data_IF_984822748784
#
_entry.id   IF_984822748784
#
_cell.length_a   1.000
_cell.length_b   1.000
_cell.length_c   1.000
_cell.angle_alpha   90.00
_cell.angle_beta   90.00
_cell.angle_gamma   90.00
#
_symmetry.space_group_name_H-M   'P 1'
#
loop_
_entity.id
_entity.type
_entity.pdbx_description
1 polymer ?
#
# COMPACT_ATOMS: atom_id res chain seq x y z
N UNK A 1 -13.33 -11.64 -22.81
CA UNK A 1 -12.08 -11.28 -23.32
C UNK A 1 -10.56 -12.16 -22.61
N UNK A 2 -10.01 -11.88 -22.08
CA UNK A 2 -9.01 -12.62 -21.77
C UNK A 2 -9.24 -13.68 -20.92
N UNK A 3 -10.77 -13.80 -20.11
CA UNK A 3 -11.21 -15.15 -19.61
C UNK A 3 -10.91 -16.08 -20.77
N UNK A 4 -12.15 -15.73 -22.18
CA UNK A 4 -12.23 -16.68 -23.23
C UNK A 4 -10.50 -17.08 -23.95
N UNK A 5 -9.67 -16.09 -23.79
CA UNK A 5 -8.22 -16.31 -24.37
C UNK A 5 -7.59 -17.14 -23.72
N UNK A 6 -7.99 -17.28 -22.23
CA UNK A 6 -7.41 -18.47 -21.35
C UNK A 6 -7.73 -19.79 -21.34
N UNK A 7 -8.92 -19.24 -22.31
CA UNK A 7 -9.84 -21.08 -22.04
C UNK A 7 -10.78 -21.03 -20.85
N UNK A 8 -10.50 -20.41 -19.98
CA UNK A 8 -11.25 -20.57 -18.54
C UNK A 8 -10.06 -21.42 -18.33
N UNK A 9 -8.74 -21.57 -17.82
CA UNK A 9 -7.70 -22.42 -17.95
C UNK A 9 -7.71 -21.41 -16.23
N UNK A 10 -7.53 -20.42 -16.23
CA UNK A 10 -7.07 -19.30 -14.98
C UNK A 10 -8.67 -18.90 -14.42
N UNK A 11 -8.23 -19.30 -12.47
CA UNK A 11 -9.78 -19.16 -11.92
C UNK A 11 -9.79 -17.70 -11.74
N UNK A 12 -11.01 -16.88 -11.98
CA UNK A 12 -11.54 -15.47 -12.00
C UNK A 12 -10.91 -14.82 -10.59
N UNK A 13 -11.18 -16.02 -9.61
CA UNK A 13 -11.24 -15.71 -7.99
C UNK A 13 -9.15 -15.57 -8.10
N UNK A 14 -8.93 -16.47 -8.70
CA UNK A 14 -7.14 -16.03 -8.65
C UNK A 14 -6.78 -14.87 -9.15
N UNK A 15 -7.67 -14.48 -9.90
CA UNK A 15 -6.76 -13.41 -10.73
C UNK A 15 -7.16 -11.72 -10.26
N UNK A 16 -8.49 -12.37 -9.20
CA UNK A 16 -9.04 -11.36 -8.57
C UNK A 16 -7.86 -11.16 -6.87
N UNK A 17 -7.65 -12.10 -6.66
CA UNK A 17 -6.69 -12.32 -5.21
C UNK A 17 -5.41 -11.79 -5.73
N UNK A 18 -5.04 -11.86 -6.68
CA UNK A 18 -3.66 -11.65 -7.23
C UNK A 18 -3.52 -9.93 -7.44
N UNK A 19 -4.53 -9.64 -7.96
CA UNK A 19 -4.64 -8.21 -7.90
C UNK A 19 -4.97 -7.16 -6.53
N UNK A 20 -5.67 -7.88 -5.56
CA UNK A 20 -6.04 -7.54 -4.46
C UNK A 20 -4.81 -7.70 -3.42
N UNK A 21 -3.88 -8.65 -3.75
CA UNK A 21 -2.88 -8.48 -3.00
C UNK A 21 -1.90 -7.87 -3.74
N UNK A 22 -1.95 -7.50 -4.81
CA UNK A 22 -0.66 -6.89 -5.51
C UNK A 22 -0.63 -5.17 -5.21
N UNK A 23 -1.97 -4.84 -5.48
CA UNK A 23 -2.59 -3.23 -5.01
C UNK A 23 -1.88 -3.08 -3.24
N UNK A 24 -2.85 -4.16 -2.65
CA UNK A 24 -2.18 -3.92 -1.05
C UNK A 24 -0.42 -3.54 -0.69
N UNK A 25 0.16 -4.69 -1.28
CA UNK A 25 1.76 -4.97 -1.00
C UNK A 25 2.20 -3.35 -2.07
N UNK A 26 1.35 -3.04 -2.96
CA UNK A 26 2.05 -1.87 -3.82
C UNK A 26 1.93 -0.55 -2.65
N UNK A 27 0.87 -0.02 -2.26
CA UNK A 27 0.61 0.60 -1.37
C UNK A 27 1.15 0.99 -0.40
N UNK A 28 1.30 -0.24 0.50
CA UNK A 28 2.13 -0.54 1.81
C UNK A 28 3.82 -0.73 1.71
N UNK A 29 4.37 -1.31 0.45
CA UNK A 29 5.63 -1.83 0.32
C UNK A 29 5.55 -2.93 1.17
N UNK A 30 4.92 -3.61 1.67
CA UNK A 30 4.91 -4.77 2.66
C UNK A 30 4.41 -5.88 1.67
N UNK A 31 5.78 -6.80 1.15
CA UNK A 31 5.04 -7.70 0.23
C UNK A 31 4.01 -8.98 1.08
N UNK A 32 5.26 -9.48 1.78
CA UNK A 32 4.96 -10.51 3.23
C UNK A 32 3.58 -10.22 3.72
N UNK A 33 3.78 -8.95 4.52
CA UNK A 33 2.48 -8.91 5.34
C UNK A 33 1.05 -8.73 4.43
N UNK A 34 1.04 -8.28 3.34
CA UNK A 34 -0.20 -7.87 2.17
C UNK A 34 -0.64 -9.21 1.76
N UNK A 35 0.33 -10.48 1.74
CA UNK A 35 0.07 -11.82 1.03
C UNK A 35 -0.66 -12.27 2.16
N UNK A 36 -0.19 -12.74 3.65
CA UNK A 36 -0.52 -12.82 4.47
C UNK A 36 -2.00 -12.43 4.69
N UNK A 37 -2.11 -11.19 4.77
CA UNK A 37 -3.45 -10.86 5.30
C UNK A 37 -4.55 -11.02 4.25
N UNK A 38 -4.15 -11.42 2.72
CA UNK A 38 -4.81 -11.39 1.71
C UNK A 38 -5.61 -13.12 1.48
N UNK A 39 -4.05 -14.13 2.08
CA UNK A 39 -4.35 -14.95 2.19
C UNK A 39 -5.45 -15.61 3.22
N UNK A 40 -5.36 -14.82 4.80
CA UNK A 40 -6.28 -15.39 5.99
C UNK A 40 -7.63 -14.61 5.66
N UNK A 41 -7.87 -13.65 4.66
CA UNK A 41 -9.57 -13.01 4.37
C UNK A 41 -9.69 -14.21 3.16
N UNK A 42 -9.13 -14.85 2.59
CA UNK A 42 -9.41 -15.27 1.31
C UNK A 42 -9.60 -17.19 1.58
N UNK A 43 -8.95 -17.00 2.70
CA UNK A 43 -8.51 -18.97 3.05
C UNK A 43 -8.00 -19.32 1.84
N UNK A 44 -7.15 -18.78 0.87
CA UNK A 44 -6.66 -19.34 -0.17
C UNK A 44 -4.47 -19.43 0.11
N UNK A 45 -4.94 -20.37 1.19
CA UNK A 45 -3.33 -20.78 1.13
C UNK A 45 -2.57 -21.55 0.29
N UNK A 46 -2.96 -22.72 -0.38
CA UNK A 46 -2.49 -23.16 -1.54
C UNK A 46 -1.61 -22.15 -2.58
N UNK A 47 -2.04 -20.88 -2.99
CA UNK A 47 -1.72 -19.51 -3.59
C UNK A 47 -0.68 -19.08 -3.15
N UNK A 48 -0.59 -19.22 -1.59
CA UNK A 48 0.21 -18.32 -1.30
C UNK A 48 1.37 -17.70 -1.73
N UNK A 49 2.22 -18.86 -2.58
CA UNK A 49 3.58 -18.72 -3.14
C UNK A 49 3.42 -17.12 -4.36
N UNK A 50 2.43 -17.58 -5.01
CA UNK A 50 2.01 -17.06 -6.71
C UNK A 50 1.58 -15.26 -5.76
N UNK A 51 0.87 -15.39 -4.76
CA UNK A 51 0.70 -13.86 -4.06
C UNK A 51 1.77 -13.71 -3.30
N UNK A 52 2.85 -14.23 -2.65
CA UNK A 52 4.09 -13.42 -2.55
C UNK A 52 4.90 -12.84 -3.67
N UNK A 53 4.80 -13.52 -5.01
CA UNK A 53 5.81 -13.27 -6.44
C UNK A 53 4.75 -12.03 -6.98
N UNK A 54 3.47 -12.30 -6.85
CA UNK A 54 2.48 -11.01 -7.23
C UNK A 54 3.00 -9.66 -6.58
N UNK A 55 2.99 -9.74 -4.94
CA UNK A 55 2.76 -8.84 -4.26
C UNK A 55 4.55 -8.36 -4.01
N UNK A 56 5.54 -9.13 -4.37
CA UNK A 56 7.29 -9.14 -4.49
C UNK A 56 7.19 -8.11 -5.88
N UNK A 57 6.67 -8.28 -6.79
CA UNK A 57 7.10 -7.38 -8.45
C UNK A 57 5.78 -6.73 -8.18
N UNK A 58 4.57 -6.30 -7.33
CA UNK A 58 3.92 -5.02 -6.93
C UNK A 58 5.00 -4.22 -6.28
N UNK A 59 5.53 -4.71 -5.08
CA UNK A 59 6.25 -3.74 -4.39
C UNK A 59 7.55 -3.33 -4.90
N UNK A 60 8.44 -3.58 -5.77
CA UNK A 60 9.42 -3.40 -6.65
C UNK A 60 8.80 -2.32 -7.75
N UNK A 61 7.49 -2.46 -7.94
CA UNK A 61 7.37 -1.43 -9.45
C UNK A 61 6.71 -0.40 -8.11
N UNK A 62 5.99 -0.23 -7.80
CA UNK A 62 5.81 0.86 -6.36
C UNK A 62 7.01 1.25 -6.05
N UNK A 63 8.20 0.81 -5.56
CA UNK A 63 9.54 1.35 -4.97
C UNK A 63 10.13 2.24 -5.66
N UNK A 64 10.24 1.96 -7.33
CA UNK A 64 11.11 2.65 -8.67
C UNK A 64 10.24 3.82 -8.40
N UNK A 65 8.59 3.69 -8.68
CA UNK A 65 7.84 5.34 -8.37
C UNK A 65 8.18 5.85 -7.56
N UNK A 66 8.23 4.97 -5.95
CA UNK A 66 8.18 6.09 -4.62
C UNK A 66 8.99 5.81 -3.79
N UNK A 67 9.96 5.87 -3.76
CA UNK A 67 11.25 5.50 -2.36
C UNK A 67 10.68 5.14 -0.99
N UNK A 68 9.50 6.20 -0.66
CA UNK A 68 9.22 6.06 0.73
C UNK A 68 7.84 5.49 0.48
N UNK A 69 7.46 4.42 1.49
CA UNK A 69 6.20 3.96 1.63
C UNK A 69 5.02 4.99 1.42
N UNK A 70 3.90 4.82 0.56
CA UNK A 70 2.43 5.89 0.95
C UNK A 70 2.80 6.49 3.07
N UNK A 71 3.10 5.69 3.68
CA UNK A 71 2.68 6.20 5.25
C UNK A 71 3.80 6.64 5.46
N UNK A 72 5.04 6.92 4.82
CA UNK A 72 6.37 8.01 5.53
C UNK A 72 5.61 8.83 4.74
N UNK A 73 5.01 9.19 3.48
CA UNK A 73 4.79 10.58 3.01
C UNK A 73 3.34 10.99 3.85
N UNK A 74 2.40 10.38 4.33
CA UNK A 74 0.98 10.53 4.93
C UNK A 74 1.83 11.22 6.36
N UNK A 75 2.85 10.90 7.19
CA UNK A 75 3.47 10.96 8.42
C UNK A 75 3.87 12.57 8.20
N UNK A 76 4.66 12.13 6.92
CA UNK A 76 5.36 13.65 6.67
C UNK A 76 4.92 14.82 6.71
N UNK A 77 3.95 14.90 6.22
CA UNK A 77 2.47 15.58 5.72
C UNK A 77 1.55 16.39 6.94
N UNK A 78 1.63 15.46 8.14
CA UNK A 78 0.35 15.27 9.14
C UNK A 78 1.69 16.45 10.19
N UNK A 79 3.08 15.66 10.72
CA UNK A 79 3.89 16.58 11.11
C UNK A 79 4.00 18.03 10.89
N UNK A 80 3.90 17.96 9.42
CA UNK A 80 4.50 19.79 8.77
C UNK A 80 3.22 20.25 8.93
N UNK A 81 2.03 19.69 9.17
CA UNK A 81 0.59 20.44 9.38
C UNK A 81 0.65 21.13 10.84
N UNK A 82 0.98 20.07 11.66
CA UNK A 82 1.08 20.24 13.07
C UNK A 82 2.61 21.27 13.37
N UNK A 83 3.52 21.09 12.88
CA UNK A 83 4.79 22.47 13.01
C UNK A 83 4.00 23.95 12.42
N UNK A 84 3.26 24.09 11.36
CA UNK A 84 2.93 24.97 11.14
C UNK A 84 1.80 25.76 11.97
N UNK A 85 0.67 25.04 12.81
CA UNK A 85 0.17 25.52 13.69
C UNK A 85 1.24 25.74 15.09
N UNK A 86 1.60 25.14 15.43
CA UNK A 86 2.83 25.53 16.31
C UNK A 86 2.80 26.61 16.16
N UNK A 87 3.88 26.68 15.48
CA UNK A 87 4.48 28.11 14.85
C UNK A 87 3.42 29.67 15.08
N UNK A 88 2.12 28.97 14.46
CA UNK A 88 1.48 30.42 14.01
C UNK A 88 0.95 30.47 15.84
N UNK A 89 0.95 29.73 16.58
CA UNK A 89 0.33 29.53 17.83
C UNK A 89 1.70 30.43 18.78
N UNK A 90 2.97 30.64 18.56
CA UNK A 90 4.04 31.47 18.88
C UNK A 90 4.13 32.41 18.61
N UNK A 91 3.77 32.63 17.01
CA UNK A 91 3.36 34.13 16.74
C UNK A 91 2.39 34.66 17.32
N UNK A 92 1.33 33.83 17.53
CA UNK A 92 0.42 35.01 18.80
C UNK A 92 0.64 35.25 19.93
N UNK A 93 1.52 34.13 20.42
CA UNK A 93 2.14 34.90 21.72
C UNK A 93 3.04 35.73 22.11
N UNK A 94 3.64 35.67 20.77
CA UNK A 94 4.84 36.77 20.80
C UNK A 94 4.56 38.30 20.11
N UNK A 95 3.05 38.18 19.56
CA UNK A 95 2.28 39.41 18.88
C UNK A 95 1.58 39.76 20.70
N UNK A 96 1.13 38.84 21.28
CA UNK A 96 0.26 39.21 22.82
C UNK A 96 1.32 39.44 24.20
N UNK A 97 2.71 39.97 23.92
CA UNK A 97 3.75 40.22 24.88
C UNK A 97 4.28 41.30 24.55
N UNK A 98 4.03 41.71 22.97
CA UNK A 98 4.22 43.41 22.79
C UNK A 98 3.16 44.11 22.76
#
# INVERSE_FOLDING_TARGET
MLWDLSGGMVDQRFLVILCMVAFLAGCTQSPVTASVIVMEMTGAQPVLIWLLISSIIASIISHQFSPKPFYHFAAGCFLQQMQARQAEELRSKTEQEK
#
